data_IF_791365338064
#
_entry.id   IF_791365338064
#
_cell.length_a   1.000
_cell.length_b   1.000
_cell.length_c   1.000
_cell.angle_alpha   90.00
_cell.angle_beta   90.00
_cell.angle_gamma   90.00
#
_symmetry.space_group_name_H-M   'P 1'
#
loop_
_entity.id
_entity.type
_entity.pdbx_description
1 polymer ?
#
# COMPACT_ATOMS: atom_id res chain seq x y z
N UNK A 1 2.63 -12.92 8.38
CA UNK A 1 1.72 -12.05 8.30
C UNK A 1 0.60 -12.23 7.28
N UNK A 2 -0.69 -11.49 6.77
CA UNK A 2 -1.56 -11.55 6.22
C UNK A 2 -1.40 -10.98 4.62
N UNK A 3 -1.36 -11.20 3.47
CA UNK A 3 -1.31 -10.49 2.58
C UNK A 3 -2.24 -11.32 1.30
N UNK A 4 -2.15 -9.82 0.60
CA UNK A 4 -3.19 -10.44 -0.22
C UNK A 4 -2.59 -9.54 -1.84
N UNK A 5 -2.41 -10.20 -2.56
CA UNK A 5 -2.06 -9.80 -3.92
C UNK A 5 -3.01 -9.14 -5.03
N UNK A 6 -2.94 -7.50 -5.25
CA UNK A 6 -3.73 -6.99 -6.06
C UNK A 6 -3.85 -6.78 -7.08
N UNK A 7 -2.36 -7.12 -7.77
CA UNK A 7 -1.85 -7.13 -9.38
C UNK A 7 -0.69 -8.00 -9.59
N UNK A 8 -0.11 -7.79 -10.68
CA UNK A 8 1.27 -8.97 -10.65
C UNK A 8 2.30 -7.80 -9.88
N UNK A 9 2.09 -6.78 -9.92
CA UNK A 9 3.55 -5.46 -9.44
C UNK A 9 2.96 -5.50 -7.58
N UNK A 10 1.99 -5.43 -7.28
CA UNK A 10 1.69 -5.15 -5.92
C UNK A 10 0.95 -5.92 -5.06
N UNK A 11 1.64 -6.35 -3.44
CA UNK A 11 0.89 -7.93 -2.86
C UNK A 11 0.50 -6.26 -1.59
N UNK A 12 -0.60 -6.13 -0.86
CA UNK A 12 -0.85 -5.68 0.00
C UNK A 12 -0.26 -6.67 1.39
N UNK A 13 -0.03 -6.22 2.70
CA UNK A 13 -0.06 -6.71 3.54
C UNK A 13 -0.32 -5.82 5.34
N UNK A 14 -0.86 -6.86 6.18
CA UNK A 14 -0.75 -6.23 7.33
C UNK A 14 0.92 -6.24 7.75
N UNK A 15 0.84 -5.47 8.92
CA UNK A 15 2.73 -5.16 9.33
C UNK A 15 3.56 -6.51 9.14
N UNK A 16 4.37 -6.31 8.94
CA UNK A 16 5.19 -7.85 8.80
C UNK A 16 6.15 -7.62 10.02
N UNK A 17 6.49 -8.37 10.93
CA UNK A 17 7.47 -8.59 11.53
C UNK A 17 9.18 -8.56 11.16
N UNK A 18 10.11 -7.99 11.76
CA UNK A 18 11.76 -7.67 10.84
C UNK A 18 11.98 -9.08 10.28
N UNK A 19 12.02 -10.31 10.54
CA UNK A 19 12.46 -11.92 10.47
C UNK A 19 11.85 -11.93 9.15
N UNK A 20 10.44 -11.36 8.77
CA UNK A 20 9.50 -11.79 7.46
C UNK A 20 10.37 -11.06 6.21
N UNK A 21 11.10 -9.85 6.67
CA UNK A 21 11.61 -9.11 5.57
C UNK A 21 12.40 -10.25 4.81
N UNK A 22 13.39 -11.31 5.35
CA UNK A 22 13.86 -12.25 4.32
C UNK A 22 13.22 -13.27 4.10
N UNK A 23 12.12 -13.08 3.86
CA UNK A 23 11.33 -14.10 3.45
C UNK A 23 10.51 -12.94 2.62
N UNK A 24 9.96 -12.34 2.66
CA UNK A 24 10.16 -10.82 1.63
C UNK A 24 10.52 -11.13 0.49
N UNK A 25 12.13 -11.21 0.52
CA UNK A 25 12.93 -11.36 -0.82
C UNK A 25 12.99 -12.25 -1.24
N UNK A 26 13.28 -13.29 -0.40
CA UNK A 26 13.03 -15.03 -0.84
C UNK A 26 11.39 -14.96 -1.69
N UNK A 27 10.35 -14.16 -1.81
CA UNK A 27 9.36 -14.67 -2.84
C UNK A 27 9.64 -13.86 -3.95
N UNK A 28 10.66 -13.30 -3.83
CA UNK A 28 10.79 -12.47 -5.09
C UNK A 28 10.42 -11.03 -5.37
N UNK A 29 9.78 -10.41 -4.30
CA UNK A 29 9.71 -8.81 -4.07
C UNK A 29 10.79 -8.37 -3.91
N UNK A 30 11.14 -7.17 -4.31
CA UNK A 30 12.18 -6.11 -5.00
C UNK A 30 12.37 -5.19 -3.62
N UNK A 31 11.05 -4.57 -3.46
CA UNK A 31 10.86 -3.08 -2.51
C UNK A 31 9.41 -3.97 -1.18
N UNK A 32 10.29 -2.97 -0.93
CA UNK A 32 8.80 -2.87 0.66
C UNK A 32 8.39 -1.53 0.67
N UNK A 33 6.82 -0.99 0.79
CA UNK A 33 6.30 0.59 0.95
C UNK A 33 5.67 0.07 2.27
N UNK A 34 6.15 0.94 3.17
CA UNK A 34 5.14 1.16 4.66
C UNK A 34 4.55 2.81 4.94
N UNK A 35 3.31 2.43 4.64
CA UNK A 35 2.23 3.52 4.66
C UNK A 35 1.86 3.74 5.57
N UNK A 36 1.94 2.91 7.17
CA UNK A 36 1.71 2.93 8.52
C UNK A 36 3.06 4.10 9.26
N UNK A 37 2.18 5.31 9.52
CA UNK A 37 2.93 6.53 10.66
C UNK A 37 3.51 5.66 11.60
N UNK A 38 4.57 5.96 11.98
CA UNK A 38 5.50 5.69 13.62
C UNK A 38 4.53 6.15 14.60
N UNK A 39 4.82 4.70 15.72
CA UNK A 39 3.78 5.57 16.97
C UNK A 39 2.74 5.22 16.97
N UNK A 40 1.90 4.51 16.07
CA UNK A 40 0.93 4.23 15.91
C UNK A 40 0.33 3.12 17.18
N UNK A 41 1.15 2.28 17.43
CA UNK A 41 0.47 1.06 18.23
C UNK A 41 2.59 0.77 19.02
N UNK A 42 2.13 0.86 20.39
CA UNK A 42 3.24 0.32 20.78
C UNK A 42 4.32 -0.37 20.62
N UNK A 43 3.67 -1.74 19.73
CA UNK A 43 4.15 -3.16 19.30
C UNK A 43 4.46 -2.58 18.01
N UNK A 44 4.33 -1.49 17.28
CA UNK A 44 5.01 -1.23 15.95
C UNK A 44 6.73 -1.22 15.70
N UNK A 45 7.05 -2.49 15.36
CA UNK A 45 8.83 -2.11 14.83
C UNK A 45 9.32 -0.75 14.87
N UNK A 46 8.59 0.34 14.15
CA UNK A 46 9.11 1.32 12.90
C UNK A 46 9.82 1.70 12.05
N UNK A 47 9.69 2.21 11.19
CA UNK A 47 9.97 2.65 10.27
C UNK A 47 11.42 2.13 9.90
N UNK A 48 12.55 3.11 11.16
CA UNK A 48 14.09 3.03 11.47
C UNK A 48 14.36 1.33 11.22
N UNK A 49 13.76 0.30 11.89
CA UNK A 49 14.09 -1.21 12.53
C UNK A 49 13.64 -1.70 10.95
N UNK A 50 12.33 -1.40 10.32
CA UNK A 50 11.69 -2.24 9.15
C UNK A 50 12.56 -1.91 7.56
N UNK A 51 13.03 -0.30 8.11
CA UNK A 51 14.41 -0.25 6.73
C UNK A 51 15.73 -0.62 6.34
N UNK A 52 15.91 -1.08 8.11
CA UNK A 52 17.73 -1.79 8.46
C UNK A 52 17.01 -3.09 8.01
N UNK A 53 15.80 -3.79 8.35
CA UNK A 53 15.40 -5.01 8.35
C UNK A 53 15.35 -5.37 6.90
N UNK A 54 15.03 -4.42 6.14
CA UNK A 54 14.71 -4.35 4.23
C UNK A 54 16.16 -4.28 3.58
N UNK A 55 16.49 -3.38 4.19
CA UNK A 55 18.52 -3.43 3.81
C UNK A 55 19.30 -4.61 3.81
N UNK A 56 19.21 -5.05 5.10
CA UNK A 56 19.85 -6.27 5.37
C UNK A 56 19.38 -7.82 4.74
N UNK A 57 17.90 -7.75 4.12
CA UNK A 57 17.42 -8.83 3.16
C UNK A 57 17.44 -8.49 1.98
N UNK A 58 18.37 -7.26 1.11
CA UNK A 58 18.24 -6.53 0.00
C UNK A 58 17.32 -6.17 -0.94
N UNK A 59 16.26 -5.58 -0.24
CA UNK A 59 15.19 -5.05 -0.36
C UNK A 59 14.95 -3.28 -0.34
N UNK A 60 14.76 -2.63 -1.53
CA UNK A 60 14.56 -1.63 -1.34
C UNK A 60 13.59 -0.99 -0.35
N UNK A 61 13.44 0.17 0.11
CA UNK A 61 12.39 0.56 1.57
C UNK A 61 12.28 1.88 1.01
N UNK A 62 10.63 1.87 0.85
CA UNK A 62 10.28 3.37 1.22
C UNK A 62 8.75 3.72 2.09
N UNK A 63 9.59 4.79 2.73
CA UNK A 63 8.21 5.27 4.30
C UNK A 63 7.52 6.04 3.31
N UNK A 64 6.18 5.75 3.37
CA UNK A 64 5.34 6.53 2.75
C UNK A 64 3.80 7.03 3.82
N UNK A 65 3.86 7.65 5.00
CA UNK A 65 3.31 7.57 6.18
C UNK A 65 1.88 7.88 5.63
N UNK A 66 0.83 7.42 5.33
CA UNK A 66 -0.41 7.82 5.52
C UNK A 66 -1.19 8.33 6.61
N UNK A 67 -1.17 9.67 7.27
CA UNK A 67 -1.67 10.12 8.44
C UNK A 67 -3.51 9.90 8.27
N UNK A 68 -3.37 10.46 9.47
CA UNK A 68 -5.05 10.83 9.72
C UNK A 68 -5.94 11.37 9.30
N UNK A 69 -5.03 12.78 8.39
CA UNK A 69 -5.32 13.80 7.51
C UNK A 69 -6.31 13.26 6.35
N UNK A 70 -6.64 14.27 5.45
CA UNK A 70 -6.92 14.26 3.71
C UNK A 70 -6.36 13.67 3.33
N UNK A 71 -6.44 12.26 2.79
CA UNK A 71 -5.62 11.94 1.68
C UNK A 71 -5.84 12.85 0.57
N UNK A 72 -4.16 13.67 -0.36
CA UNK A 72 -4.43 14.20 -1.14
C UNK A 72 -4.18 13.38 -2.58
N UNK A 73 -4.36 13.85 -3.94
CA UNK A 73 -4.42 13.27 -4.87
C UNK A 73 -2.87 13.40 -5.17
N UNK A 74 -2.00 14.18 -4.78
CA UNK A 74 -0.65 14.27 -4.90
C UNK A 74 0.27 12.77 -4.20
N UNK A 75 -0.45 12.48 -3.08
CA UNK A 75 -0.16 11.08 -1.64
C UNK A 75 -0.09 9.76 -3.01
N UNK A 76 -1.12 10.12 -3.60
CA UNK A 76 -1.69 8.78 -4.51
C UNK A 76 -0.48 9.12 -5.66
N UNK A 77 -0.31 9.63 -6.35
CA UNK A 77 0.22 9.95 -7.07
C UNK A 77 1.92 9.51 -7.14
N UNK A 78 2.64 10.05 -5.89
CA UNK A 78 3.96 10.33 -5.10
C UNK A 78 3.86 7.91 -5.02
N UNK A 79 2.67 7.86 -4.61
CA UNK A 79 2.45 6.29 -4.04
C UNK A 79 2.90 5.47 -5.54
N UNK A 80 1.90 6.07 -6.34
CA UNK A 80 2.51 5.33 -7.77
C UNK A 80 3.53 5.64 -8.36
N UNK A 81 4.08 6.84 -8.18
CA UNK A 81 5.70 6.96 -9.03
C UNK A 81 6.68 5.78 -8.03
N UNK A 82 6.46 5.80 -6.67
CA UNK A 82 7.41 4.57 -6.17
C UNK A 82 7.21 3.53 -6.41
N UNK A 83 5.86 3.10 -6.92
CA UNK A 83 5.49 1.29 -7.19
C UNK A 83 6.16 1.62 -8.15
N UNK A 84 5.58 2.31 -9.24
CA UNK A 84 6.15 2.06 -11.00
C UNK A 84 7.57 2.40 -10.81
N UNK A 85 8.20 2.73 -10.25
CA UNK A 85 9.91 2.93 -10.01
C UNK A 85 10.30 1.69 -9.56
N UNK A 86 9.94 0.44 -8.97
CA UNK A 86 10.42 -1.01 -8.72
C UNK A 86 10.65 -1.58 -9.73
N UNK A 87 11.59 -2.05 -9.97
CA UNK A 87 12.10 -2.94 -11.19
C UNK A 87 11.81 -4.42 -11.07
N UNK A 88 10.58 -4.60 -9.87
CA UNK A 88 9.54 -5.63 -9.77
C UNK A 88 8.44 -5.80 -8.53
N UNK A 89 8.08 -7.01 -8.39
CA UNK A 89 7.19 -6.76 -7.43
C UNK A 89 7.37 -6.52 -6.06
N UNK A 90 6.31 -5.18 -5.63
CA UNK A 90 6.62 -4.77 -4.40
C UNK A 90 5.54 -5.39 -3.47
N UNK A 91 6.00 -5.29 -2.27
CA UNK A 91 5.12 -5.61 -0.85
C UNK A 91 4.97 -4.45 -0.25
N UNK A 92 3.57 -4.01 -0.03
CA UNK A 92 2.86 -2.93 0.41
C UNK A 92 2.74 -3.06 1.94
N UNK A 93 2.49 -1.92 3.16
CA UNK A 93 1.67 -2.18 4.31
C UNK A 93 1.57 -1.34 5.09
N UNK A 94 0.68 -1.55 5.80
CA UNK A 94 0.24 -0.91 6.73
C UNK A 94 0.17 -1.77 8.01
N UNK A 95 -0.59 -1.03 9.08
CA UNK A 95 -1.66 -1.85 9.69
C UNK A 95 -1.91 -3.56 9.94
N UNK A 96 -3.01 -3.27 9.00
CA UNK A 96 -4.02 -4.26 8.46
C UNK A 96 -3.65 -4.27 6.95
N UNK A 97 -3.14 -3.58 6.01
CA UNK A 97 -3.02 -3.64 4.35
C UNK A 97 -4.02 -2.97 3.81
N UNK A 98 -5.31 -2.60 4.77
CA UNK A 98 -6.75 -2.18 4.38
C UNK A 98 -6.32 -0.49 3.80
N UNK A 99 -5.05 0.39 4.45
CA UNK A 99 -5.08 1.65 4.39
C UNK A 99 -4.12 1.98 2.76
N UNK A 100 -3.07 0.34 1.97
CA UNK A 100 -2.58 0.60 1.32
C UNK A 100 -3.42 0.06 0.03
N UNK A 101 -4.53 -1.39 0.49
CA UNK A 101 -5.05 -1.27 -0.79
C UNK A 101 -6.40 0.02 -1.30
N UNK A 102 -6.22 0.59 -0.30
CA UNK A 102 -7.25 1.48 -0.87
C UNK A 102 -6.55 2.44 -1.57
N UNK A 103 -5.33 3.38 -1.24
CA UNK A 103 -4.30 4.11 -1.98
C UNK A 103 -4.02 3.60 -3.08
N UNK A 104 -3.82 2.37 -3.45
CA UNK A 104 -3.60 0.97 -4.52
C UNK A 104 -4.81 1.58 -5.51
N UNK A 105 -6.06 1.24 -5.03
CA UNK A 105 -7.40 1.18 -5.73
C UNK A 105 -7.48 2.77 -6.37
N UNK A 106 -7.75 3.74 -5.46
CA UNK A 106 -7.89 4.53 -5.76
C UNK A 106 -6.83 5.31 -7.25
N UNK A 107 -5.69 5.03 -6.89
CA UNK A 107 -4.71 5.03 -8.46
C UNK A 107 -4.90 4.26 -9.63
N UNK A 108 -5.66 3.31 -8.85
CA UNK A 108 -5.87 2.31 -10.47
C UNK A 108 -7.12 2.96 -10.84
N UNK A 109 -8.02 3.32 -9.98
CA UNK A 109 -9.21 4.17 -10.87
C UNK A 109 -8.83 5.66 -11.57
N UNK A 110 -7.66 6.26 -11.06
CA UNK A 110 -7.34 7.86 -11.39
C UNK A 110 -6.89 7.48 -13.23
N UNK A 111 -5.89 6.42 -13.10
CA UNK A 111 -5.07 5.82 -14.28
C UNK A 111 -6.28 5.31 -15.08
N UNK A 112 -7.41 4.72 -15.51
CA UNK A 112 -8.66 4.33 -16.08
C UNK A 112 -8.48 2.93 -15.85
N UNK A 113 -7.65 1.96 -15.05
CA UNK A 113 -7.14 0.57 -14.81
C UNK A 113 -8.56 0.24 -14.45
N UNK A 114 -8.96 0.89 -13.92
CA UNK A 114 -10.23 -0.11 -13.04
C UNK A 114 -11.53 1.01 -12.88
N UNK A 115 -12.92 0.80 -12.93
CA UNK A 115 -13.17 1.71 -12.75
C UNK A 115 -14.38 1.86 -11.20
N UNK A 116 -15.25 3.03 -10.80
CA UNK A 116 -15.06 3.24 -9.35
C UNK A 116 -16.15 1.76 -8.83
N UNK A 117 -16.93 1.19 -9.68
CA UNK A 117 -17.75 0.51 -9.59
C UNK A 117 -17.09 -1.08 -9.48
N UNK A 118 -16.37 -1.11 -9.87
CA UNK A 118 -15.54 -2.35 -9.04
C UNK A 118 -14.76 -2.83 -8.00
N UNK A 119 -14.55 -1.51 -7.41
CA UNK A 119 -14.41 -1.24 -6.08
C UNK A 119 -14.91 -2.78 -5.02
N UNK A 120 -16.32 -2.49 -4.74
CA UNK A 120 -17.05 -3.28 -4.24
C UNK A 120 -17.49 -4.52 -4.39
N UNK A 121 -17.26 -5.15 -5.76
CA UNK A 121 -17.24 -6.33 -5.99
C UNK A 121 -15.64 -6.80 -5.44
N UNK A 122 -14.79 -6.12 -5.62
CA UNK A 122 -13.05 -6.37 -5.72
C UNK A 122 -12.74 -6.23 -4.04
N UNK A 123 -13.66 -5.66 -3.20
CA UNK A 123 -13.24 -5.77 -1.69
C UNK A 123 -14.09 -6.71 -1.29
N UNK A 124 -14.88 -8.06 -1.51
CA UNK A 124 -15.54 -8.78 -1.36
C UNK A 124 -14.59 -9.91 -1.24
N UNK A 125 -14.04 -9.53 -2.91
CA UNK A 125 -12.82 -10.75 -3.44
C UNK A 125 -12.06 -11.18 -2.37
N UNK A 126 -10.87 -9.71 -2.05
CA UNK A 126 -9.83 -9.72 -1.30
C UNK A 126 -9.79 -9.38 0.10
N UNK A 127 -11.32 -9.65 0.43
CA UNK A 127 -11.02 -9.55 2.11
C UNK A 127 -11.05 -8.32 2.94
N UNK A 128 -10.68 -6.66 2.18
CA UNK A 128 -10.18 -5.59 2.51
C UNK A 128 -11.69 -4.45 1.70
N UNK A 129 -11.57 -3.75 2.97
CA UNK A 129 -12.95 -2.73 2.96
C UNK A 129 -11.53 -1.49 1.73
N UNK A 130 -12.56 -1.73 0.92
CA UNK A 130 -12.35 -0.72 -0.33
C UNK A 130 -13.76 0.62 -0.35
N UNK A 131 -14.03 0.64 1.00
CA UNK A 131 -15.26 1.75 0.91
C UNK A 131 -14.58 3.40 0.91
N UNK A 132 -13.08 3.20 1.40
CA UNK A 132 -12.02 4.36 1.82
C UNK A 132 -12.17 4.76 0.06
N UNK A 133 -11.70 4.20 -0.23
CA UNK A 133 -11.27 4.68 -1.85
C UNK A 133 -12.58 5.10 -2.88
N UNK A 134 -14.08 4.58 -2.67
CA UNK A 134 -15.02 4.61 -3.39
C UNK A 134 -15.62 6.02 -3.15
N UNK A 135 -15.31 6.01 -1.76
CA UNK A 135 -15.77 7.95 -0.62
C UNK A 135 -14.92 8.72 -1.18
N UNK A 136 -13.26 8.69 -1.48
CA UNK A 136 -12.59 9.36 -2.10
C UNK A 136 -12.58 9.88 -3.35
N UNK A 137 -12.93 8.94 -3.91
CA UNK A 137 -12.90 8.69 -5.64
C UNK A 137 -14.65 10.31 -5.62
N UNK A 138 -15.79 9.76 -5.25
CA UNK A 138 -16.64 10.25 -5.29
C UNK A 138 -16.75 11.78 -4.93
N UNK A 139 -15.97 12.13 -3.88
CA UNK A 139 -15.59 13.25 -3.72
C UNK A 139 -14.57 13.95 -4.48
N UNK A 140 -13.82 13.67 -5.39
CA UNK A 140 -13.06 14.39 -6.37
C UNK A 140 -13.41 13.93 -7.34
N UNK A 141 -14.31 13.15 -7.96
CA UNK A 141 -15.36 13.51 -9.49
C UNK A 141 -16.14 14.41 -9.29
N UNK A 142 -16.23 14.80 -8.40
CA UNK A 142 -17.29 16.21 -8.04
C UNK A 142 -16.63 17.58 -8.22
N UNK A 143 -15.76 17.63 -8.47
CA UNK A 143 -14.58 19.03 -8.42
C UNK A 143 -13.86 18.94 -10.13
N UNK A 144 -14.40 17.79 -10.67
CA UNK A 144 -14.47 17.84 -12.19
C UNK A 144 -14.94 17.98 -12.73
N UNK A 145 -16.21 18.44 -12.77
CA UNK A 145 -16.95 18.38 -13.49
C UNK A 145 -17.94 20.03 -13.76
#
# INVERSE_FOLDING_TARGET
MHSVKLSADVTVASQPHLPEFRDIAAEGYVAVINNRPDGEDPTQPGSEAEEAAAEEAGLAYAHIPMGHGPLAESDVRHFQSVVKGAAGPVLVHCRSGTRSANLWAIGEVLDGRMAVGDLAPLSRQIGLDLSGAAGWLRQHDADGA
#
